data_IF_122082877933
#
_entry.id   IF_122082877933
#
_cell.length_a   1.000
_cell.length_b   1.000
_cell.length_c   1.000
_cell.angle_alpha   90.00
_cell.angle_beta   90.00
_cell.angle_gamma   90.00
#
_symmetry.space_group_name_H-M   'P 1'
#
loop_
_entity.id
_entity.type
_entity.pdbx_description
1 polymer ?
#
# COMPACT_ATOMS: atom_id res chain seq x y z
N UNK A 1 41.27 42.49 44.16
CA UNK A 1 41.09 42.49 43.11
C UNK A 1 40.54 40.75 42.61
N UNK A 2 39.61 40.09 43.38
CA UNK A 2 38.72 39.01 42.76
C UNK A 2 38.37 39.03 41.42
N UNK A 3 39.30 38.06 40.49
CA UNK A 3 38.97 38.10 39.35
C UNK A 3 37.63 37.06 38.67
N UNK A 4 36.34 37.54 38.72
CA UNK A 4 35.42 36.45 38.66
C UNK A 4 35.80 35.53 37.23
N UNK A 5 35.99 34.32 37.11
CA UNK A 5 36.27 33.80 36.02
C UNK A 5 34.69 33.33 35.49
N UNK A 6 34.58 33.64 34.02
CA UNK A 6 33.50 33.37 33.63
C UNK A 6 33.57 32.08 33.07
N UNK A 7 32.43 30.96 33.81
CA UNK A 7 32.24 29.48 33.97
C UNK A 7 31.65 29.47 32.17
N UNK A 8 32.53 29.28 31.31
CA UNK A 8 31.85 29.06 30.12
C UNK A 8 30.99 27.76 29.59
N UNK A 9 30.05 28.02 30.39
CA UNK A 9 28.83 26.82 30.31
C UNK A 9 28.40 27.00 28.81
N UNK A 10 28.99 25.82 28.24
CA UNK A 10 28.73 25.30 27.11
C UNK A 10 27.05 25.07 26.69
N UNK A 11 26.52 25.46 26.38
CA UNK A 11 24.76 25.02 26.14
C UNK A 11 24.85 23.75 25.45
N UNK A 12 24.23 22.47 26.84
CA UNK A 12 23.96 21.59 26.19
C UNK A 12 23.43 21.53 24.64
N UNK A 13 24.18 20.42 23.87
CA UNK A 13 23.27 20.92 22.36
C UNK A 13 21.92 20.15 22.08
N UNK A 14 21.13 19.27 23.17
CA UNK A 14 19.88 18.70 22.86
C UNK A 14 19.35 19.95 23.40
N UNK A 15 19.77 20.64 24.12
CA UNK A 15 18.48 22.33 24.58
C UNK A 15 18.00 22.65 23.51
N UNK A 16 18.86 22.96 22.49
CA UNK A 16 18.93 23.70 21.05
C UNK A 16 17.89 22.71 20.19
N UNK A 17 16.42 23.64 19.99
CA UNK A 17 15.73 23.36 18.75
C UNK A 17 15.93 23.12 17.56
N UNK A 18 17.33 23.46 17.35
CA UNK A 18 17.96 23.29 15.98
C UNK A 18 18.38 21.25 15.74
N UNK A 19 18.65 21.17 17.31
CA UNK A 19 18.88 19.51 17.05
C UNK A 19 17.76 18.65 17.16
N UNK A 20 16.55 19.25 17.86
CA UNK A 20 15.49 18.46 16.72
C UNK A 20 15.20 18.58 15.48
N UNK A 21 15.04 19.72 14.64
CA UNK A 21 15.39 19.94 13.42
C UNK A 21 15.90 18.84 12.75
N UNK A 22 17.31 18.76 13.40
CA UNK A 22 18.08 17.49 12.52
C UNK A 22 17.45 16.02 13.01
N UNK A 23 17.49 15.53 14.32
CA UNK A 23 17.02 14.41 14.26
C UNK A 23 15.37 14.14 14.29
N UNK A 24 14.18 15.24 14.65
CA UNK A 24 12.91 14.97 14.22
C UNK A 24 12.48 14.71 13.08
N UNK A 25 13.35 15.54 11.75
CA UNK A 25 12.87 14.96 10.57
C UNK A 25 13.11 13.69 9.79
N UNK A 26 13.89 13.48 9.94
CA UNK A 26 14.51 11.72 9.94
C UNK A 26 13.44 10.97 10.85
N UNK A 27 13.09 11.04 12.04
CA UNK A 27 12.42 10.12 12.72
C UNK A 27 11.41 10.28 12.55
N UNK A 28 10.27 11.57 12.04
CA UNK A 28 9.20 11.45 11.49
C UNK A 28 9.47 10.96 9.83
N UNK A 29 10.18 10.85 9.34
CA UNK A 29 9.92 10.00 8.32
C UNK A 29 10.07 8.28 8.38
N UNK A 30 10.67 8.06 9.78
CA UNK A 30 10.76 6.41 9.73
C UNK A 30 9.42 6.15 10.10
N UNK A 31 8.80 6.92 11.22
CA UNK A 31 7.61 6.70 11.44
C UNK A 31 7.08 6.29 10.51
N UNK A 32 6.40 7.36 9.56
CA UNK A 32 5.55 7.36 8.33
C UNK A 32 5.74 6.16 7.64
N UNK A 33 7.26 5.45 7.51
CA UNK A 33 7.37 4.50 6.53
C UNK A 33 6.74 3.39 7.26
N UNK A 34 7.15 2.93 8.76
CA UNK A 34 6.70 1.85 8.98
C UNK A 34 5.10 2.25 9.58
N UNK A 35 4.38 3.40 9.94
CA UNK A 35 2.88 3.38 9.43
C UNK A 35 2.25 2.59 8.33
N UNK A 36 2.93 2.98 7.17
CA UNK A 36 2.44 3.23 5.40
C UNK A 36 2.51 1.80 5.19
N UNK A 37 3.55 1.19 6.01
CA UNK A 37 3.95 -0.55 5.71
C UNK A 37 2.93 -1.34 6.95
N UNK A 38 2.23 -0.94 8.01
CA UNK A 38 1.69 -1.04 8.77
C UNK A 38 0.34 -1.17 8.54
N UNK A 39 -0.21 -0.37 7.37
CA UNK A 39 -1.62 0.05 6.56
C UNK A 39 -1.94 -0.94 5.61
N UNK A 40 -0.48 -0.90 5.05
CA UNK A 40 -0.41 -1.68 3.65
C UNK A 40 -0.28 -3.38 4.15
N UNK A 41 -0.69 -3.72 5.46
CA UNK A 41 -0.43 -5.49 5.53
C UNK A 41 -1.98 -5.84 6.49
N UNK A 42 -2.19 -4.43 7.22
CA UNK A 42 -3.44 -5.08 7.53
C UNK A 42 -4.98 -4.31 7.39
N UNK A 43 -4.16 -3.06 6.07
CA UNK A 43 -5.55 -3.11 5.16
C UNK A 43 -6.13 -3.93 3.77
N UNK A 44 -5.07 -4.90 3.64
CA UNK A 44 -5.55 -5.39 2.48
C UNK A 44 -6.95 -5.88 2.37
N UNK A 45 -7.83 -5.44 1.33
CA UNK A 45 -8.72 -5.82 0.88
C UNK A 45 -8.52 -7.17 0.60
N UNK A 46 -9.53 -8.41 1.27
CA UNK A 46 -9.37 -9.52 0.88
C UNK A 46 -9.18 -10.15 -0.78
N UNK A 47 -8.25 -10.69 -1.03
CA UNK A 47 -7.80 -10.88 -2.47
C UNK A 47 -9.08 -12.21 -2.75
N UNK A 48 -10.54 -11.10 -3.60
CA UNK A 48 -11.54 -11.96 -4.23
C UNK A 48 -11.00 -13.11 -5.18
N UNK A 49 -10.85 -14.53 -4.68
CA UNK A 49 -10.45 -15.91 -5.14
C UNK A 49 -11.09 -15.12 -7.20
N UNK A 50 -10.27 -15.42 -7.78
CA UNK A 50 -10.72 -15.28 -9.47
C UNK A 50 -11.85 -16.21 -9.35
N UNK A 51 -12.45 -17.47 -9.41
CA UNK A 51 -13.12 -18.09 -9.22
C UNK A 51 -14.75 -17.20 -9.44
N UNK A 52 -14.88 -15.92 -8.03
CA UNK A 52 -15.65 -14.53 -8.10
C UNK A 52 -15.96 -13.72 -9.27
N UNK A 53 -14.91 -13.83 -9.82
CA UNK A 53 -14.61 -12.62 -11.10
C UNK A 53 -15.06 -13.70 -12.37
N UNK A 54 -14.80 -14.93 -12.41
CA UNK A 54 -15.42 -16.09 -13.66
C UNK A 54 -16.60 -16.15 -13.60
N UNK A 55 -17.60 -15.23 -13.13
CA UNK A 55 -18.73 -14.94 -14.04
C UNK A 55 -19.72 -16.17 -13.36
N UNK A 56 -19.37 -16.25 -11.36
CA UNK A 56 -20.46 -17.30 -10.93
C UNK A 56 -21.33 -16.55 -10.93
N UNK A 57 -22.02 -16.06 -11.61
CA UNK A 57 -23.56 -15.72 -11.15
C UNK A 57 -24.10 -17.02 -11.14
N UNK A 58 -24.21 -17.61 -9.92
CA UNK A 58 -25.64 -18.14 -9.60
C UNK A 58 -26.42 -19.16 -10.50
N UNK A 59 -26.09 -20.45 -10.11
CA UNK A 59 -27.25 -21.54 -10.35
C UNK A 59 -28.10 -21.08 -11.88
N UNK A 60 -27.15 -20.28 -12.65
CA UNK A 60 -27.95 -20.68 -14.50
C UNK A 60 -27.22 -21.53 -15.12
N UNK A 61 -27.38 -22.43 -16.19
CA UNK A 61 -26.72 -23.15 -16.85
C UNK A 61 -26.81 -22.53 -18.50
N UNK A 62 -25.68 -21.87 -18.33
CA UNK A 62 -25.52 -20.96 -19.42
C UNK A 62 -25.03 -22.05 -20.54
N UNK A 63 -25.16 -21.48 -21.56
CA UNK A 63 -24.83 -21.72 -22.93
C UNK A 63 -23.44 -21.69 -22.72
N UNK A 64 -22.35 -22.36 -23.66
CA UNK A 64 -21.14 -22.13 -24.37
C UNK A 64 -20.54 -20.45 -24.77
N UNK A 65 -21.93 -20.36 -25.68
CA UNK A 65 -21.68 -18.60 -26.04
C UNK A 65 -22.08 -17.93 -25.28
N UNK A 66 -23.14 -18.20 -24.26
CA UNK A 66 -23.40 -17.24 -23.29
C UNK A 66 -22.07 -16.85 -22.28
N UNK A 67 -21.40 -18.02 -21.71
CA UNK A 67 -20.18 -18.20 -21.50
C UNK A 67 -19.13 -17.08 -21.46
N UNK A 68 -18.69 -17.75 -23.08
CA UNK A 68 -17.89 -16.74 -23.67
C UNK A 68 -18.35 -15.64 -23.85
N UNK A 69 -19.60 -14.80 -23.70
CA UNK A 69 -19.49 -13.36 -23.24
C UNK A 69 -20.03 -12.71 -22.49
N UNK A 70 -19.48 -13.32 -21.56
CA UNK A 70 -19.67 -12.83 -20.06
C UNK A 70 -18.11 -12.95 -19.33
N UNK A 71 -17.08 -13.30 -20.41
CA UNK A 71 -15.41 -13.75 -20.11
C UNK A 71 -14.98 -11.91 -19.76
N UNK A 72 -14.25 -11.63 -19.29
CA UNK A 72 -13.27 -10.98 -18.16
C UNK A 72 -12.51 -10.03 -20.10
N UNK A 73 -12.89 -8.81 -19.98
CA UNK A 73 -12.28 -8.29 -21.68
C UNK A 73 -11.01 -8.58 -21.69
N UNK A 74 -10.05 -8.70 -20.44
CA UNK A 74 -8.51 -9.62 -20.90
C UNK A 74 -8.27 -10.83 -21.82
N UNK A 75 -9.36 -11.61 -21.31
CA UNK A 75 -9.39 -12.71 -21.99
C UNK A 75 -9.92 -12.46 -23.57
N UNK A 76 -11.23 -12.16 -23.57
CA UNK A 76 -11.69 -11.85 -24.73
C UNK A 76 -11.46 -11.01 -26.01
N UNK A 77 -10.41 -10.31 -25.73
CA UNK A 77 -9.96 -9.40 -26.72
C UNK A 77 -9.48 -9.97 -27.94
N UNK A 78 -8.67 -11.46 -27.73
CA UNK A 78 -8.35 -11.96 -28.57
C UNK A 78 -8.77 -13.49 -28.97
N UNK A 79 -9.79 -13.46 -28.61
CA UNK A 79 -10.61 -14.88 -28.32
C UNK A 79 -11.86 -14.47 -28.59
N UNK A 80 -12.42 -13.05 -29.38
CA UNK A 80 -13.43 -12.79 -29.57
C UNK A 80 -14.20 -14.05 -31.06
N UNK A 81 -13.44 -14.31 -31.97
CA UNK A 81 -13.63 -15.61 -32.55
C UNK A 81 -13.93 -16.71 -31.92
N UNK A 82 -13.32 -17.00 -31.40
CA UNK A 82 -13.19 -18.64 -31.30
C UNK A 82 -13.32 -18.86 -29.62
N UNK A 83 -14.21 -17.91 -29.19
CA UNK A 83 -14.02 -18.12 -28.07
C UNK A 83 -13.11 -18.94 -26.83
N UNK A 84 -13.24 -19.05 -25.22
CA UNK A 84 -11.82 -19.22 -24.25
C UNK A 84 -12.77 -20.55 -23.96
N UNK A 85 -13.95 -20.75 -24.07
CA UNK A 85 -14.79 -21.94 -23.29
C UNK A 85 -15.31 -22.45 -24.21
N UNK A 86 -15.02 -24.05 -24.59
CA UNK A 86 -15.07 -24.91 -25.18
C UNK A 86 -15.64 -26.30 -24.71
N UNK A 87 -16.44 -26.21 -23.95
CA UNK A 87 -17.20 -27.34 -23.49
C UNK A 87 -18.59 -26.55 -22.46
#
# INVERSE_FOLDING_TARGET
>A
MTKTETVNQKQKWWQSGYAWLVFGGPAIVVMASLTTVYIAINGQDPVLAHEENSGQSNAISLSVAQKNALEPAIKARNHAATGVNKE
#
